data_IF_530017051995
#
_entry.id   IF_530017051995
#
_cell.length_a   1.000
_cell.length_b   1.000
_cell.length_c   1.000
_cell.angle_alpha   90.00
_cell.angle_beta   90.00
_cell.angle_gamma   90.00
#
_symmetry.space_group_name_H-M   'P 1'
#
loop_
_entity.id
_entity.type
_entity.pdbx_description
1 polymer ?
#
# COMPACT_ATOMS: atom_id res chain seq x y z
N UNK A 1 12.80 16.93 -73.87
CA UNK A 1 12.87 17.44 -72.66
C UNK A 1 11.67 18.40 -72.78
N UNK A 2 10.70 18.28 -71.45
CA UNK A 2 10.13 19.70 -71.43
C UNK A 2 9.54 19.15 -70.23
N UNK A 3 9.55 19.74 -69.00
CA UNK A 3 10.06 19.81 -67.46
C UNK A 3 8.06 19.31 -66.73
N UNK A 4 7.91 19.00 -65.93
CA UNK A 4 6.95 19.02 -65.17
C UNK A 4 6.45 20.33 -64.65
N UNK A 5 4.73 20.82 -64.66
CA UNK A 5 4.10 21.73 -64.33
C UNK A 5 2.72 21.69 -64.04
N UNK A 6 2.16 20.36 -63.52
CA UNK A 6 0.70 20.28 -62.93
C UNK A 6 0.73 20.97 -61.70
N UNK A 7 0.69 22.34 -61.37
CA UNK A 7 0.55 22.81 -60.58
C UNK A 7 -0.98 22.16 -59.40
N UNK A 8 -0.41 21.59 -58.48
CA UNK A 8 -1.88 21.21 -57.25
C UNK A 8 -1.98 22.93 -57.15
N UNK A 9 -3.36 22.98 -57.56
CA UNK A 9 -3.68 24.14 -56.70
C UNK A 9 -4.40 23.70 -55.76
N UNK A 10 -3.88 24.47 -54.71
CA UNK A 10 -3.80 24.52 -53.21
C UNK A 10 -5.25 25.02 -52.96
N UNK A 11 -6.43 24.73 -52.56
CA UNK A 11 -7.34 25.45 -52.11
C UNK A 11 -7.10 25.53 -50.68
N UNK A 12 -7.12 27.04 -50.59
CA UNK A 12 -5.95 27.80 -49.13
C UNK A 12 -7.92 27.89 -48.46
N UNK A 13 -8.83 27.53 -48.86
CA UNK A 13 -10.30 28.39 -48.66
C UNK A 13 -10.75 27.24 -47.32
N UNK A 14 -10.55 25.74 -48.31
CA UNK A 14 -11.24 24.90 -47.72
C UNK A 14 -9.63 24.02 -46.26
N UNK A 15 -8.41 24.42 -46.88
CA UNK A 15 -7.71 24.12 -45.70
C UNK A 15 -7.99 25.17 -44.27
N UNK A 16 -7.81 26.23 -44.63
CA UNK A 16 -8.05 27.58 -43.47
C UNK A 16 -9.65 26.88 -42.82
N UNK A 17 -10.67 26.12 -43.52
CA UNK A 17 -11.80 26.24 -42.70
C UNK A 17 -11.50 24.35 -41.81
N UNK A 18 -10.61 24.06 -42.49
CA UNK A 18 -10.04 22.68 -41.49
C UNK A 18 -9.19 22.95 -40.40
N UNK A 19 -8.84 23.86 -40.56
CA UNK A 19 -7.57 24.15 -39.60
C UNK A 19 -8.81 24.93 -38.39
N UNK A 20 -9.28 25.84 -39.01
CA UNK A 20 -9.84 26.33 -37.62
C UNK A 20 -11.08 25.64 -36.96
N UNK A 21 -11.44 24.40 -37.59
CA UNK A 21 -12.27 23.57 -36.93
C UNK A 21 -11.51 22.57 -35.86
N UNK A 22 -10.01 22.10 -36.61
CA UNK A 22 -9.22 20.76 -35.54
C UNK A 22 -8.63 22.22 -34.36
N UNK A 23 -8.64 23.58 -34.42
CA UNK A 23 -8.73 24.28 -33.28
C UNK A 23 -9.54 24.47 -32.38
N UNK A 24 -10.77 24.31 -33.00
CA UNK A 24 -12.51 24.46 -31.91
C UNK A 24 -12.31 22.95 -31.38
N UNK A 25 -12.17 22.14 -31.75
CA UNK A 25 -12.03 21.02 -31.44
C UNK A 25 -11.26 20.45 -30.02
N UNK A 26 -9.72 21.02 -30.51
CA UNK A 26 -9.04 20.66 -29.28
C UNK A 26 -8.90 22.05 -28.37
N UNK A 27 -9.68 23.12 -28.11
CA UNK A 27 -10.12 23.79 -27.12
C UNK A 27 -11.07 23.55 -26.34
N UNK A 28 -12.05 22.81 -27.24
CA UNK A 28 -13.23 22.02 -26.24
C UNK A 28 -12.88 20.91 -25.79
N UNK A 29 -11.86 19.96 -26.03
CA UNK A 29 -11.70 18.81 -24.89
C UNK A 29 -10.40 19.57 -24.04
N UNK A 30 -9.92 20.21 -24.13
CA UNK A 30 -8.73 20.88 -22.62
C UNK A 30 -9.63 21.37 -22.57
N UNK A 31 -10.49 22.52 -22.60
CA UNK A 31 -11.96 23.08 -21.83
C UNK A 31 -11.90 21.86 -20.60
N UNK A 32 -12.91 20.81 -21.57
CA UNK A 32 -13.50 20.17 -20.03
C UNK A 32 -12.61 19.14 -19.37
N UNK A 33 -11.33 19.34 -19.86
CA UNK A 33 -10.28 18.52 -18.82
C UNK A 33 -10.04 19.52 -17.61
N UNK A 34 -10.08 20.73 -17.80
CA UNK A 34 -9.76 21.83 -17.32
C UNK A 34 -10.52 21.92 -15.82
N UNK A 35 -12.27 22.10 -16.11
CA UNK A 35 -13.42 22.25 -15.72
C UNK A 35 -13.21 21.20 -14.37
N UNK A 36 -13.30 19.71 -15.00
CA UNK A 36 -13.45 18.81 -13.83
C UNK A 36 -12.44 18.32 -13.14
N UNK A 37 -11.32 19.46 -13.02
CA UNK A 37 -9.81 19.47 -12.34
C UNK A 37 -10.20 20.57 -11.21
N UNK A 38 -11.41 21.72 -11.42
CA UNK A 38 -11.20 22.91 -10.81
C UNK A 38 -12.94 22.42 -9.76
N UNK A 39 -13.44 21.34 -10.05
CA UNK A 39 -15.03 21.26 -9.48
C UNK A 39 -14.92 19.49 -8.56
N UNK A 40 -13.74 18.72 -8.98
CA UNK A 40 -13.61 17.53 -8.70
C UNK A 40 -12.70 17.38 -7.11
N UNK A 41 -12.34 18.81 -7.00
CA UNK A 41 -11.39 19.00 -5.50
C UNK A 41 -12.70 18.73 -4.71
N UNK A 42 -12.74 17.43 -3.90
CA UNK A 42 -12.78 16.77 -2.75
C UNK A 42 -13.88 16.57 -2.33
N UNK A 43 -14.94 15.47 -3.08
CA UNK A 43 -15.52 14.14 -1.93
C UNK A 43 -14.60 12.94 -2.73
N UNK A 44 -13.50 13.03 -1.91
CA UNK A 44 -12.97 11.68 -1.49
C UNK A 44 -13.99 10.82 -0.59
N UNK A 45 -15.09 10.33 0.07
CA UNK A 45 -15.43 10.10 0.95
C UNK A 45 -15.57 8.33 0.06
N UNK A 46 -13.86 7.94 -0.12
CA UNK A 46 -14.19 6.37 0.09
C UNK A 46 -12.68 6.58 1.36
N UNK A 47 -13.56 7.20 2.47
CA UNK A 47 -13.04 6.20 3.46
C UNK A 47 -13.40 4.49 3.74
N UNK A 48 -12.66 3.60 2.90
CA UNK A 48 -12.95 2.35 3.54
C UNK A 48 -12.00 2.30 4.17
N UNK A 49 -12.52 2.33 5.87
CA UNK A 49 -11.88 1.48 6.89
C UNK A 49 -11.34 0.39 6.55
N UNK A 50 -10.16 0.56 6.06
CA UNK A 50 -9.14 -0.66 5.58
C UNK A 50 -8.74 -1.37 6.83
N UNK A 51 -9.71 -2.01 7.50
CA UNK A 51 -9.83 -3.10 8.42
C UNK A 51 -8.55 -4.03 8.64
N UNK A 52 -7.67 -4.08 7.62
CA UNK A 52 -6.51 -4.84 7.40
C UNK A 52 -5.27 -4.89 7.84
N UNK A 53 -4.82 -3.97 8.26
CA UNK A 53 -3.59 -3.45 8.99
C UNK A 53 -3.56 -2.99 10.45
N UNK A 54 -4.47 -3.33 11.27
CA UNK A 54 -3.93 -3.53 12.32
C UNK A 54 -2.87 -4.91 12.42
N UNK A 55 -2.10 -4.58 12.34
CA UNK A 55 -0.49 -5.91 12.30
C UNK A 55 -0.64 -5.33 14.46
N UNK A 56 -1.62 -6.37 14.44
CA UNK A 56 -1.38 -6.79 16.19
C UNK A 56 0.06 -7.24 15.90
N UNK A 57 1.02 -6.52 16.19
CA UNK A 57 2.04 -6.79 16.89
C UNK A 57 2.26 -7.92 17.78
N UNK A 58 2.01 -9.72 17.42
CA UNK A 58 2.04 -10.60 18.17
C UNK A 58 3.52 -10.10 18.71
N UNK A 59 3.51 -9.85 19.86
CA UNK A 59 4.68 -10.15 21.00
C UNK A 59 5.27 -11.37 20.59
N UNK A 60 5.96 -11.83 20.09
CA UNK A 60 6.71 -12.60 19.19
C UNK A 60 7.22 -13.11 20.71
N UNK A 61 7.33 -14.07 21.27
CA UNK A 61 7.64 -14.93 22.55
C UNK A 61 9.21 -15.20 22.39
N UNK A 62 9.92 -14.73 23.02
CA UNK A 62 11.08 -14.71 22.94
C UNK A 62 11.64 -15.67 24.22
N UNK A 63 12.50 -16.48 23.69
CA UNK A 63 12.83 -17.86 24.44
C UNK A 63 14.45 -17.67 24.45
N UNK A 64 15.10 -17.83 25.51
CA UNK A 64 16.83 -17.76 25.86
C UNK A 64 17.14 -18.99 26.20
N UNK A 65 17.69 -19.59 26.04
CA UNK A 65 18.46 -21.14 27.08
C UNK A 65 19.61 -20.95 27.31
N UNK A 66 19.42 -20.48 29.00
CA UNK A 66 20.34 -20.23 29.94
C UNK A 66 21.84 -21.52 30.40
N UNK A 67 20.97 -22.84 29.89
CA UNK A 67 21.21 -24.00 30.05
C UNK A 67 21.07 -25.04 29.26
N UNK A 68 21.54 -25.58 28.15
CA UNK A 68 20.65 -26.54 27.74
C UNK A 68 20.80 -28.33 28.35
N UNK A 69 19.75 -28.48 28.01
CA UNK A 69 19.61 -30.29 29.27
C UNK A 69 20.03 -31.33 28.16
N UNK A 70 20.51 -32.38 28.60
CA UNK A 70 21.06 -33.40 27.80
C UNK A 70 19.97 -34.57 27.89
N UNK A 71 18.08 -34.28 28.73
CA UNK A 71 17.91 -34.97 28.14
C UNK A 71 16.91 -34.98 27.33
N UNK A 72 15.50 -35.75 27.06
CA UNK A 72 15.15 -36.10 25.59
C UNK A 72 13.54 -34.69 25.71
N UNK A 73 13.80 -34.53 24.19
CA UNK A 73 12.89 -33.04 24.18
C UNK A 73 10.97 -33.70 24.44
N UNK A 74 10.43 -32.50 25.30
CA UNK A 74 9.30 -32.82 25.93
C UNK A 74 7.97 -32.60 24.17
N UNK A 75 7.58 -33.96 23.79
CA UNK A 75 6.19 -33.29 22.85
C UNK A 75 5.10 -32.99 23.57
N UNK A 76 3.97 -32.76 22.49
CA UNK A 76 2.51 -32.55 23.11
C UNK A 76 1.95 -33.71 23.82
N UNK A 77 1.38 -33.15 24.55
CA UNK A 77 0.60 -34.01 25.94
C UNK A 77 1.57 -34.74 26.37
N UNK A 78 2.80 -34.63 26.65
CA UNK A 78 3.69 -34.97 27.85
C UNK A 78 3.52 -34.14 28.73
N UNK A 79 3.77 -34.80 30.58
CA UNK A 79 3.33 -34.00 31.63
C UNK A 79 5.13 -33.81 31.98
N UNK A 80 5.04 -32.79 32.14
CA UNK A 80 6.34 -31.97 32.59
C UNK A 80 6.46 -31.57 34.23
N UNK A 81 7.38 -31.87 34.85
CA UNK A 81 7.80 -30.85 36.75
C UNK A 81 8.56 -29.72 36.30
N UNK A 82 8.03 -28.89 36.64
CA UNK A 82 9.18 -27.51 36.36
C UNK A 82 9.32 -26.74 37.71
N UNK A 83 10.68 -26.02 38.09
CA UNK A 83 10.90 -25.09 38.99
C UNK A 83 10.70 -23.65 38.04
N UNK A 84 9.58 -22.92 38.54
CA UNK A 84 9.85 -21.74 37.72
C UNK A 84 9.37 -20.34 38.32
N UNK A 85 9.97 -19.22 38.35
CA UNK A 85 9.90 -17.67 38.60
C UNK A 85 8.87 -16.86 37.65
N UNK A 86 7.94 -16.14 38.51
CA UNK A 86 7.32 -15.28 37.48
C UNK A 86 7.80 -13.94 37.43
N UNK A 87 8.04 -12.87 36.80
CA UNK A 87 8.23 -11.46 37.28
C UNK A 87 7.69 -10.73 36.03
N UNK A 88 7.01 -9.64 36.67
CA UNK A 88 6.71 -8.40 36.09
C UNK A 88 7.86 -7.39 35.15
N UNK A 89 7.98 -6.64 34.25
CA UNK A 89 9.40 -6.06 33.77
C UNK A 89 9.94 -5.08 34.42
N UNK A 90 9.46 -4.72 35.42
CA UNK A 90 10.45 -3.96 36.59
C UNK A 90 10.87 -4.82 37.39
N UNK A 91 10.72 -5.98 37.12
CA UNK A 91 11.65 -7.22 38.25
C UNK A 91 10.71 -7.59 39.67
N UNK A 92 9.34 -6.86 39.72
CA UNK A 92 8.47 -7.57 40.79
C UNK A 92 8.14 -9.15 40.36
N UNK A 93 8.50 -9.57 41.28
CA UNK A 93 8.10 -11.08 41.37
C UNK A 93 6.61 -11.25 41.58
N UNK A 94 5.72 -12.22 40.72
CA UNK A 94 4.31 -11.55 40.96
C UNK A 94 3.97 -13.99 41.37
N UNK A 95 4.72 -14.62 40.96
CA UNK A 95 4.63 -15.95 41.65
C UNK A 95 6.19 -16.41 41.23
N UNK A 96 6.43 -17.77 42.26
CA UNK A 96 7.38 -18.84 42.19
C UNK A 96 7.02 -20.54 43.25
N UNK A 97 7.22 -21.10 42.23
CA UNK A 97 7.35 -22.76 42.73
C UNK A 97 8.49 -23.04 43.80
N UNK A 98 9.66 -22.17 43.64
CA UNK A 98 10.58 -22.20 44.22
C UNK A 98 10.57 -21.50 45.78
N UNK A 99 9.49 -20.86 45.94
CA UNK A 99 9.22 -19.85 47.22
C UNK A 99 7.96 -21.13 48.16
N UNK A 100 7.28 -22.01 47.24
CA UNK A 100 6.54 -22.73 47.81
C UNK A 100 6.74 -23.64 48.64
N UNK A 101 8.08 -24.46 47.97
CA UNK A 101 8.63 -25.67 48.34
C UNK A 101 8.19 -26.76 47.87
#
# INVERSE_FOLDING_TARGET
MEEQNSQIAFDWKNITRVFVSVAVILGAIVGLIFVSSIIGGRIGTDQTMDFSNTTSESQELKIEDISVGEGVEVGEGDFVTVHYTGTLTDGAKFDSSIDRG
#
